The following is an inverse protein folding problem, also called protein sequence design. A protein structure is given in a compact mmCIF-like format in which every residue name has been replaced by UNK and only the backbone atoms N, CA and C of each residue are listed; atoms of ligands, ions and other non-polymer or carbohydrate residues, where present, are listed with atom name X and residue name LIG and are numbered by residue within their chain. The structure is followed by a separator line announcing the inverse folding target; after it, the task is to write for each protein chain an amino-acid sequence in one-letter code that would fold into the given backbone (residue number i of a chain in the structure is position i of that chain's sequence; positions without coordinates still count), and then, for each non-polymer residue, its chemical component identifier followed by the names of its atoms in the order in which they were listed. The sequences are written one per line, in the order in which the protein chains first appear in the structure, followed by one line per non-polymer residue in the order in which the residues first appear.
data_IF_274221526878
#
_entry.id   IF_274221526878
#
_cell.length_a   1.000
_cell.length_b   1.000
_cell.length_c   1.000
_cell.angle_alpha   90.00
_cell.angle_beta   90.00
_cell.angle_gamma   90.00
#
_symmetry.space_group_name_H-M   'P 1'
#
loop_
_entity.id
_entity.type
_entity.pdbx_description
1 polymer ?
#
# COMPACT_ATOMS: atom_id res chain seq x y z
N UNK A 1 -40.37 36.87 27.95
CA UNK A 1 -40.78 35.16 26.85
C UNK A 1 -40.42 34.51 27.65
N UNK A 2 -41.32 33.10 27.46
CA UNK A 2 -41.13 32.10 28.34
C UNK A 2 -39.89 31.53 27.21
N UNK A 3 -38.60 31.23 27.03
CA UNK A 3 -37.99 30.25 26.74
C UNK A 3 -38.02 28.97 26.56
N UNK A 4 -38.63 29.03 25.37
CA UNK A 4 -39.45 27.37 25.36
C UNK A 4 -38.51 26.26 25.19
N UNK A 5 -37.90 25.20 25.92
CA UNK A 5 -36.76 24.82 26.21
C UNK A 5 -37.26 22.93 25.49
N UNK A 6 -38.47 22.35 25.43
CA UNK A 6 -39.04 21.56 24.71
C UNK A 6 -40.35 21.14 25.30
N UNK A 7 -40.68 20.72 24.40
CA UNK A 7 -42.55 20.43 24.08
C UNK A 7 -42.70 18.95 23.25
N UNK A 8 -42.96 18.04 24.50
CA UNK A 8 -43.72 16.62 24.10
C UNK A 8 -44.82 16.44 22.90
N UNK A 9 -44.62 15.89 22.24
CA UNK A 9 -46.12 15.70 21.21
C UNK A 9 -47.44 15.01 21.67
N UNK A 10 -46.72 14.49 22.90
CA UNK A 10 -48.14 13.88 23.70
C UNK A 10 -49.15 14.58 24.13
N UNK A 11 -48.36 15.46 25.14
CA UNK A 11 -49.33 16.12 26.18
C UNK A 11 -50.05 17.52 24.93
N UNK A 12 -49.42 17.41 23.74
CA UNK A 12 -50.23 18.52 22.30
C UNK A 12 -51.31 17.77 22.00
N UNK A 13 -51.40 16.40 21.82
CA UNK A 13 -52.09 15.71 21.30
C UNK A 13 -53.72 15.67 22.42
N UNK A 14 -52.79 15.49 23.35
CA UNK A 14 -53.92 15.19 24.70
C UNK A 14 -54.66 16.70 24.69
N UNK A 15 -54.12 17.63 24.47
CA UNK A 15 -54.84 18.76 24.25
C UNK A 15 -55.94 19.12 23.00
N UNK A 16 -56.06 18.27 21.90
CA UNK A 16 -56.59 18.15 20.91
C UNK A 16 -56.47 18.27 19.65
N UNK A 17 -54.77 18.82 19.92
CA UNK A 17 -54.55 19.02 18.74
C UNK A 17 -54.09 17.60 18.05
N UNK A 18 -54.31 17.81 16.49
CA UNK A 18 -54.10 16.66 15.80
C UNK A 18 -53.24 16.78 14.97
N UNK A 19 -52.66 17.51 14.36
CA UNK A 19 -51.08 17.97 13.50
C UNK A 19 -50.60 18.86 14.66
N UNK A 20 -49.66 18.55 15.46
CA UNK A 20 -48.64 19.15 16.80
C UNK A 20 -47.48 19.67 15.94
N UNK A 21 -46.53 19.22 14.64
CA UNK A 21 -45.98 19.94 14.40
C UNK A 21 -45.70 21.00 13.84
N UNK A 22 -47.39 20.83 12.76
CA UNK A 22 -47.57 21.98 11.75
C UNK A 22 -48.56 23.04 12.54
N UNK A 23 -49.00 22.72 13.48
CA UNK A 23 -49.33 23.61 15.07
C UNK A 23 -47.94 24.81 15.64
N UNK A 24 -47.20 23.47 15.90
CA UNK A 24 -45.81 24.41 16.27
C UNK A 24 -44.90 24.72 15.51
N UNK A 25 -44.97 24.76 14.12
CA UNK A 25 -44.36 25.72 12.81
C UNK A 25 -45.00 26.89 12.80
N UNK A 26 -46.23 26.59 13.26
CA UNK A 26 -47.20 27.93 12.53
C UNK A 26 -47.19 29.19 14.08
N UNK A 27 -46.77 28.09 15.14
CA UNK A 27 -46.75 29.14 16.38
C UNK A 27 -45.90 30.14 16.63
N UNK A 28 -44.53 29.16 15.78
CA UNK A 28 -42.99 29.77 16.74
C UNK A 28 -42.47 29.59 15.55
N UNK A 29 -42.89 30.78 14.37
CA UNK A 29 -42.21 30.79 12.98
C UNK A 29 -41.04 31.34 12.74
N UNK A 30 -40.45 32.33 14.32
CA UNK A 30 -39.21 32.89 14.58
C UNK A 30 -38.16 32.33 15.19
N UNK A 31 -38.53 31.01 15.60
CA UNK A 31 -37.74 30.74 16.36
C UNK A 31 -37.04 29.15 15.67
N UNK A 32 -35.61 29.12 15.95
CA UNK A 32 -35.36 27.84 15.49
C UNK A 32 -35.01 26.43 16.54
N UNK A 33 -36.18 25.95 15.78
CA UNK A 33 -36.75 24.80 16.93
C UNK A 33 -36.51 23.64 15.69
N UNK A 34 -35.93 22.34 16.59
CA UNK A 34 -35.17 21.33 16.26
C UNK A 34 -36.47 20.18 16.56
N UNK A 35 -37.15 19.96 15.35
CA UNK A 35 -38.35 19.03 15.38
C UNK A 35 -37.50 18.09 14.78
N UNK A 36 -38.44 16.62 16.12
CA UNK A 36 -37.83 15.55 16.43
C UNK A 36 -38.71 14.27 16.54
N UNK A 37 -38.98 13.16 16.41
CA UNK A 37 -40.09 11.61 16.27
C UNK A 37 -40.96 11.92 17.47
N UNK A 38 -40.96 12.54 18.67
CA UNK A 38 -41.48 12.26 19.45
C UNK A 38 -41.58 13.74 20.14
N UNK A 39 -41.24 14.78 20.38
CA UNK A 39 -41.12 15.86 20.93
C UNK A 39 -40.18 17.42 19.40
N UNK A 40 -40.19 18.25 20.37
CA UNK A 40 -39.28 19.24 19.86
C UNK A 40 -38.41 20.24 20.55
N UNK A 41 -37.10 20.69 20.41
CA UNK A 41 -36.14 20.97 21.43
C UNK A 41 -36.22 22.59 20.53
N UNK A 42 -36.13 23.36 21.85
CA UNK A 42 -35.74 24.82 21.50
C UNK A 42 -33.99 24.66 21.68
N UNK A 43 -33.60 26.23 20.80
CA UNK A 43 -32.61 26.50 20.97
C UNK A 43 -31.44 26.71 21.92
N UNK A 44 -32.05 26.71 23.22
CA UNK A 44 -31.23 26.50 24.36
C UNK A 44 -30.46 24.99 24.96
N UNK A 45 -31.90 24.09 24.20
CA UNK A 45 -31.29 22.73 24.26
C UNK A 45 -29.99 22.46 23.71
N UNK A 46 -30.15 22.47 22.16
CA UNK A 46 -29.43 22.52 21.22
C UNK A 46 -27.71 23.21 21.37
N UNK A 47 -27.97 24.52 21.70
CA UNK A 47 -27.10 25.07 21.91
C UNK A 47 -26.04 24.33 22.96
N UNK A 48 -26.71 24.35 24.25
CA UNK A 48 -26.03 23.26 25.44
C UNK A 48 -25.45 21.83 24.87
N UNK A 49 -26.30 21.12 24.17
CA UNK A 49 -26.17 19.99 23.96
C UNK A 49 -24.51 20.11 23.10
N UNK A 50 -24.53 21.12 21.42
CA UNK A 50 -22.98 21.47 20.72
C UNK A 50 -21.82 21.72 21.78
N UNK A 51 -22.40 22.90 22.94
CA UNK A 51 -21.19 22.93 23.65
C UNK A 51 -20.60 22.04 24.40
N UNK A 52 -21.42 20.73 24.82
CA UNK A 52 -20.86 19.64 25.58
C UNK A 52 -20.05 18.46 24.57
N UNK A 53 -20.69 18.69 23.41
CA UNK A 53 -20.34 18.11 22.38
C UNK A 53 -18.48 18.23 21.94
N UNK A 54 -18.44 20.16 21.80
CA UNK A 54 -17.48 20.27 22.10
C UNK A 54 -16.24 20.37 22.38
N UNK A 55 -16.73 20.55 23.96
CA UNK A 55 -15.82 19.89 24.82
C UNK A 55 -15.33 18.37 24.99
N UNK A 56 -16.12 17.30 24.96
CA UNK A 56 -15.53 16.50 24.75
C UNK A 56 -14.79 15.76 23.72
N UNK A 57 -14.62 16.59 22.44
CA UNK A 57 -13.79 16.66 21.15
C UNK A 57 -12.56 17.14 21.70
N UNK A 58 -12.74 17.97 22.16
CA UNK A 58 -11.29 18.99 22.26
C UNK A 58 -10.48 18.43 23.39
N UNK A 59 -11.46 17.95 24.48
CA UNK A 59 -10.40 17.50 25.69
C UNK A 59 -9.84 16.02 25.43
N UNK A 60 -10.94 15.14 24.47
CA UNK A 60 -9.76 13.74 23.65
C UNK A 60 -10.98 13.02 24.60
N UNK A 61 -12.01 13.01 25.01
CA UNK A 61 -13.41 12.14 25.74
C UNK A 61 -14.02 11.41 24.79
N UNK A 62 -15.28 10.98 25.85
CA UNK A 62 -16.25 10.77 25.22
C UNK A 62 -17.83 11.34 25.66
N UNK A 63 -19.10 11.75 25.10
CA UNK A 63 -19.91 11.98 25.84
C UNK A 63 -21.02 10.88 25.40
N UNK A 64 -21.92 10.52 26.50
CA UNK A 64 -23.33 10.13 26.14
C UNK A 64 -24.13 10.91 26.04
N UNK A 65 -24.65 11.78 25.35
CA UNK A 65 -26.02 12.75 25.02
C UNK A 65 -26.98 12.96 25.98
N UNK A 66 -27.32 11.52 25.94
CA UNK A 66 -29.18 11.14 26.84
C UNK A 66 -28.81 11.25 28.20
N UNK A 67 -27.42 11.63 28.19
CA UNK A 67 -26.81 12.40 30.05
C UNK A 67 -27.87 13.57 30.44
N UNK A 68 -27.41 14.41 29.54
CA UNK A 68 -27.33 16.02 29.34
C UNK A 68 -29.16 16.47 28.69
N UNK A 69 -29.67 15.20 28.07
CA UNK A 69 -31.09 15.53 27.71
C UNK A 69 -32.14 15.19 29.25
N UNK A 70 -33.00 16.36 28.49
CA UNK A 70 -34.27 15.72 29.64
C UNK A 70 -34.79 14.53 29.29
N UNK A 71 -35.88 14.27 30.55
CA UNK A 71 -36.54 12.63 30.31
C UNK A 71 -37.53 12.46 29.40
N UNK A 72 -37.93 13.15 28.49
CA UNK A 72 -38.78 12.92 27.36
C UNK A 72 -38.36 13.18 26.52
N UNK A 73 -37.20 13.17 26.07
CA UNK A 73 -36.08 12.23 25.10
C UNK A 73 -36.02 11.08 25.35
N UNK A 74 -36.57 10.88 23.83
CA UNK A 74 -35.80 9.49 23.98
C UNK A 74 -34.63 8.97 22.85
N UNK A 75 -34.62 7.64 23.05
CA UNK A 75 -33.08 7.18 22.05
C UNK A 75 -33.34 8.24 20.69
N UNK A 76 -34.32 7.80 19.72
CA UNK A 76 -34.32 8.19 18.40
C UNK A 76 -34.44 9.58 18.79
N UNK A 77 -34.69 10.33 19.37
CA UNK A 77 -34.86 11.82 19.54
C UNK A 77 -33.33 12.39 19.30
N UNK A 78 -32.84 11.13 20.72
CA UNK A 78 -31.37 12.20 20.59
C UNK A 78 -30.20 11.23 19.79
N UNK A 79 -30.42 10.44 19.03
CA UNK A 79 -29.75 10.02 17.85
C UNK A 79 -29.97 11.28 16.73
N UNK A 80 -31.22 11.95 16.43
CA UNK A 80 -31.54 12.55 15.11
C UNK A 80 -30.96 14.09 16.02
N UNK A 81 -30.65 14.52 17.29
CA UNK A 81 -30.32 15.37 17.41
C UNK A 81 -28.88 15.86 17.88
N UNK A 82 -28.29 14.18 17.88
CA UNK A 82 -26.85 14.22 17.73
C UNK A 82 -26.48 14.19 16.27
N UNK A 83 -27.24 13.95 15.26
CA UNK A 83 -26.53 13.82 13.89
C UNK A 83 -26.56 15.10 13.61
N UNK A 84 -28.15 16.07 13.66
CA UNK A 84 -27.98 17.35 13.43
C UNK A 84 -27.04 18.38 14.07
N UNK A 85 -26.44 18.07 15.44
CA UNK A 85 -25.51 18.74 16.23
C UNK A 85 -24.46 18.88 15.47
N UNK A 86 -23.79 17.42 14.76
CA UNK A 86 -22.82 16.85 14.02
C UNK A 86 -22.53 17.79 12.73
N UNK A 87 -23.71 17.27 11.90
CA UNK A 87 -23.51 18.11 10.37
C UNK A 87 -23.77 19.83 10.43
N UNK A 88 -24.04 20.40 11.43
CA UNK A 88 -24.33 22.19 11.51
C UNK A 88 -22.87 22.56 11.58
N UNK A 89 -21.72 21.69 11.89
CA UNK A 89 -20.62 22.37 12.17
C UNK A 89 -19.03 21.51 11.33
N UNK A 90 -19.66 21.10 10.93
CA UNK A 90 -18.79 20.12 10.47
C UNK A 90 -17.36 19.27 11.02
N UNK A 91 -17.54 19.09 12.39
CA UNK A 91 -17.15 18.26 12.68
C UNK A 91 -16.80 16.58 12.64
N UNK A 92 -15.43 16.86 11.74
CA UNK A 92 -14.84 15.87 10.87
C UNK A 92 -14.00 14.67 11.83
N UNK A 93 -13.55 14.99 12.89
CA UNK A 93 -13.36 13.90 13.82
C UNK A 93 -14.13 13.39 15.22
N UNK A 94 -15.66 13.26 15.17
CA UNK A 94 -16.43 12.84 15.82
C UNK A 94 -17.22 11.26 15.14
N UNK A 95 -17.08 10.32 15.76
CA UNK A 95 -17.43 9.06 15.68
C UNK A 95 -18.71 8.87 16.65
N UNK A 96 -20.01 8.54 16.18
CA UNK A 96 -21.13 7.79 16.84
C UNK A 96 -21.13 6.84 17.38
N UNK A 97 -21.73 6.13 18.40
CA UNK A 97 -21.29 4.61 19.24
C UNK A 97 -22.88 4.50 19.63
N UNK A 98 -23.12 3.88 19.96
CA UNK A 98 -24.77 3.00 20.63
C UNK A 98 -26.01 4.23 20.57
N UNK A 99 -25.93 5.13 18.73
CA UNK A 99 -26.99 5.79 18.83
C UNK A 99 -26.63 6.96 19.41
N UNK A 100 -26.19 7.30 20.40
CA UNK A 100 -26.16 8.57 21.08
C UNK A 100 -25.03 8.87 21.99
N UNK A 101 -23.96 8.06 21.88
CA UNK A 101 -22.48 8.07 22.27
C UNK A 101 -21.85 8.80 21.30
N UNK A 102 -21.14 10.07 21.66
CA UNK A 102 -19.92 10.85 20.77
C UNK A 102 -18.79 10.44 21.33
N UNK A 103 -18.05 10.01 20.51
CA UNK A 103 -16.36 9.78 21.28
C UNK A 103 -15.42 10.01 19.71
N UNK A 104 -14.34 10.99 20.83
CA UNK A 104 -13.53 11.82 19.56
C UNK A 104 -12.58 10.77 19.06
N UNK A 105 -12.12 11.36 17.68
CA UNK A 105 -10.69 10.71 17.84
C UNK A 105 -9.52 10.44 18.24
N UNK A 106 -8.97 11.17 19.12
CA UNK A 106 -8.02 11.46 20.27
C UNK A 106 -8.43 9.97 21.11
N UNK A 107 -9.25 10.10 21.64
CA UNK A 107 -10.20 8.74 22.54
C UNK A 107 -9.92 7.89 21.64
N UNK A 108 -10.47 7.40 20.62
CA UNK A 108 -10.35 6.26 19.63
C UNK A 108 -8.58 5.85 19.68
N UNK A 109 -7.69 6.80 19.40
CA UNK A 109 -6.48 6.98 19.40
C UNK A 109 -5.77 6.10 20.86
N UNK A 110 -6.08 7.04 21.85
CA UNK A 110 -6.02 6.33 23.17
C UNK A 110 -6.37 4.63 23.65
N UNK A 111 -7.45 4.32 23.15
CA UNK A 111 -7.83 3.02 23.08
C UNK A 111 -6.88 1.80 22.26
N UNK A 112 -6.45 2.18 21.14
CA UNK A 112 -5.50 1.72 20.41
C UNK A 112 -4.33 1.49 21.01
N UNK A 113 -3.56 2.44 22.25
CA UNK A 113 -2.27 2.29 22.70
C UNK A 113 -2.00 0.81 23.66
N UNK A 114 -2.91 0.45 24.03
CA UNK A 114 -2.63 -0.66 24.86
C UNK A 114 -2.20 -2.09 24.03
N UNK A 115 -2.90 -2.17 22.96
CA UNK A 115 -2.69 -2.87 21.74
C UNK A 115 -1.28 -2.47 20.99
N UNK A 116 -0.43 -1.53 21.26
CA UNK A 116 0.76 -1.54 20.33
C UNK A 116 1.73 -2.25 20.99
N UNK A 117 1.96 -2.85 22.08
CA UNK A 117 2.72 -3.86 22.85
C UNK A 117 2.83 -4.73 22.84
N UNK A 118 1.26 -5.26 22.65
CA UNK A 118 0.95 -6.54 22.62
C UNK A 118 1.17 -7.24 21.04
N UNK A 119 0.53 -5.91 20.15
CA UNK A 119 1.13 -6.75 18.49
C UNK A 119 2.21 -6.93 18.33
N UNK A 120 3.45 -5.96 19.05
CA UNK A 120 5.00 -6.13 19.08
C UNK A 120 5.36 -7.45 20.01
N UNK A 121 4.67 -7.84 20.88
CA UNK A 121 5.18 -9.10 21.40
C UNK A 121 4.71 -10.06 20.96
N UNK A 122 3.33 -10.30 20.36
CA UNK A 122 2.94 -10.91 19.65
C UNK A 122 3.95 -11.32 18.04
N UNK A 123 4.28 -10.37 17.38
CA UNK A 123 5.03 -10.16 16.16
C UNK A 123 6.23 -10.69 16.47
N UNK A 124 7.02 -10.71 17.32
CA UNK A 124 8.18 -10.99 17.84
C UNK A 124 7.99 -12.86 17.82
N UNK A 125 6.79 -13.14 18.73
CA UNK A 125 6.86 -14.65 18.84
C UNK A 125 6.52 -15.36 18.19
N UNK A 126 5.27 -14.80 17.01
CA UNK A 126 4.77 -15.28 15.25
C UNK A 126 6.10 -15.36 14.31
N UNK A 127 6.74 -14.40 14.33
CA UNK A 127 8.21 -14.57 13.80
C UNK A 127 9.14 -15.85 14.18
N UNK A 128 8.97 -16.44 15.23
CA UNK A 128 9.52 -17.34 15.29
C UNK A 128 8.71 -19.35 15.61
N UNK A 129 7.81 -18.33 15.46
CA UNK A 129 6.58 -19.81 15.59
C UNK A 129 6.26 -20.35 14.24
N UNK A 130 6.41 -18.97 13.17
CA UNK A 130 5.07 -19.06 11.84
C UNK A 130 6.60 -18.25 10.98
N UNK A 131 7.37 -18.73 10.97
CA UNK A 131 7.97 -18.26 9.38
C UNK A 131 7.19 -17.71 8.27
N UNK A 132 7.19 -18.98 8.03
CA UNK A 132 6.48 -19.51 6.85
C UNK A 132 5.16 -18.26 6.37
N UNK A 133 4.29 -18.43 7.40
CA UNK A 133 2.99 -17.31 7.54
C UNK A 133 3.31 -15.83 6.85
N UNK A 134 4.09 -15.30 8.01
CA UNK A 134 4.83 -14.03 7.56
C UNK A 134 5.32 -13.92 5.83
N UNK A 135 6.47 -15.08 5.66
CA UNK A 135 7.22 -14.88 4.31
C UNK A 135 6.25 -15.12 3.32
N UNK A 136 4.73 -15.09 3.76
CA UNK A 136 3.52 -15.48 2.40
C UNK A 136 2.51 -13.51 2.56
N UNK A 137 2.65 -13.61 3.75
CA UNK A 137 1.84 -11.83 3.78
C UNK A 137 3.16 -11.01 3.19
N UNK A 138 4.64 -11.10 3.71
CA UNK A 138 5.37 -9.81 2.91
C UNK A 138 5.66 -10.40 1.49
N UNK A 139 4.83 -11.82 0.68
CA UNK A 139 4.58 -11.71 -0.59
C UNK A 139 3.38 -11.38 -1.33
N UNK A 140 2.07 -11.12 -0.53
CA UNK A 140 1.26 -10.92 -1.16
C UNK A 140 1.26 -9.55 -0.84
N UNK A 141 1.80 -8.57 0.07
CA UNK A 141 1.82 -7.09 -0.41
C UNK A 141 2.59 -6.51 -1.91
N UNK A 142 4.24 -7.56 -1.75
CA UNK A 142 4.86 -7.32 -2.82
C UNK A 142 3.97 -7.17 -3.95
N UNK A 143 3.02 -7.96 -4.15
CA UNK A 143 2.30 -7.76 -5.49
C UNK A 143 1.36 -7.04 -5.38
N UNK A 144 0.86 -6.88 -4.02
CA UNK A 144 -0.28 -5.81 -4.52
C UNK A 144 0.28 -4.18 -4.59
N UNK A 145 1.65 -3.91 -4.22
CA UNK A 145 2.40 -2.47 -4.62
C UNK A 145 2.52 -2.25 -5.79
N UNK A 146 3.34 -3.82 -6.66
CA UNK A 146 2.97 -3.50 -7.90
C UNK A 146 1.96 -3.70 -9.18
N UNK A 147 0.81 -4.31 -8.66
CA UNK A 147 -0.42 -3.55 -9.43
C UNK A 147 -1.32 -2.48 -9.01
N UNK A 148 -0.45 -1.86 -8.34
CA UNK A 148 -0.77 -0.39 -8.07
C UNK A 148 -0.21 0.78 -9.18
N UNK A 149 1.01 0.27 -9.00
CA UNK A 149 1.82 1.11 -9.80
C UNK A 149 1.58 1.01 -11.55
N UNK A 150 1.22 -0.30 -11.86
CA UNK A 150 0.42 -0.39 -13.06
C UNK A 150 -1.03 -0.09 -13.55
N UNK A 151 -1.35 0.28 -12.53
CA UNK A 151 -2.51 1.31 -12.30
C UNK A 151 -3.02 2.50 -12.66
N UNK A 152 -2.17 3.27 -12.03
CA UNK A 152 -1.82 4.72 -12.25
C UNK A 152 -1.64 4.85 -13.80
N UNK A 153 -0.75 4.15 -14.37
CA UNK A 153 -0.27 4.61 -15.52
C UNK A 153 -0.92 4.32 -16.77
N UNK A 154 -2.33 3.27 -17.11
CA UNK A 154 -3.45 3.12 -17.66
C UNK A 154 -4.66 4.02 -17.24
N UNK A 155 -4.52 4.81 -16.12
CA UNK A 155 -5.67 6.24 -15.86
C UNK A 155 -5.27 7.23 -16.46
N UNK A 156 -4.11 7.64 -16.51
CA UNK A 156 -3.13 8.77 -17.36
C UNK A 156 -3.06 9.04 -18.53
N UNK A 157 -2.80 7.67 -19.57
CA UNK A 157 -2.76 7.69 -21.11
C UNK A 157 -4.58 7.95 -21.79
N UNK A 158 -5.35 7.87 -21.07
CA UNK A 158 -6.52 7.83 -21.05
C UNK A 158 -6.87 9.48 -21.43
N UNK A 159 -6.42 10.23 -20.36
CA UNK A 159 -6.72 11.41 -20.14
C UNK A 159 -5.68 12.08 -21.03
N UNK A 160 -4.42 11.93 -21.79
CA UNK A 160 -3.61 12.31 -22.55
C UNK A 160 -3.95 12.39 -23.94
N UNK A 161 -4.74 11.94 -24.52
CA UNK A 161 -5.36 11.94 -26.19
C UNK A 161 -6.30 12.79 -26.09
N UNK A 162 -6.94 13.51 -25.25
CA UNK A 162 -7.95 14.04 -25.29
C UNK A 162 -7.65 16.00 -25.29
N UNK A 163 -6.60 16.19 -25.65
CA UNK A 163 -6.00 17.27 -25.78
C UNK A 163 -5.10 18.43 -26.36
N UNK A 164 -4.78 17.43 -28.13
CA UNK A 164 -3.71 18.00 -28.76
C UNK A 164 -4.77 17.49 -30.10
N UNK A 165 -4.64 18.38 -30.97
CA UNK A 165 -4.75 18.05 -32.11
C UNK A 165 -6.53 17.83 -32.63
N UNK A 166 -7.24 18.95 -33.56
CA UNK A 166 -7.20 19.54 -34.78
C UNK A 166 -7.67 19.02 -35.43
N UNK A 167 -8.80 19.13 -36.28
CA UNK A 167 -9.66 18.14 -36.63
C UNK A 167 -9.40 18.21 -38.36
N UNK A 168 -9.98 17.21 -38.57
CA UNK A 168 -10.70 17.26 -39.70
C UNK A 168 -11.67 16.46 -40.50
N UNK A 169 -12.91 16.41 -40.87
CA UNK A 169 -14.39 16.44 -41.87
C UNK A 169 -13.56 14.51 -41.95
N UNK A 170 -15.52 14.17 -42.11
CA UNK A 170 -15.62 12.97 -43.10
C UNK A 170 -16.34 12.32 -42.69
N UNK A 171 -17.61 11.62 -42.51
CA UNK A 171 -18.84 10.69 -43.14
C UNK A 171 -18.98 10.18 -42.15
N UNK A 172 -19.99 8.92 -42.36
CA UNK A 172 -21.01 8.99 -42.71
C UNK A 172 -22.25 7.59 -42.76
N UNK A 173 -23.21 7.42 -42.30
CA UNK A 173 -23.82 6.32 -42.50
C UNK A 173 -24.20 5.12 -40.92
N UNK A 174 -25.27 5.35 -40.86
CA UNK A 174 -26.33 3.99 -40.76
C UNK A 174 -25.84 2.58 -40.85
N UNK A 175 -26.26 1.60 -39.93
CA UNK A 175 -27.53 1.47 -39.05
C UNK A 175 -27.42 0.12 -38.94
N UNK A 176 -27.85 -0.65 -37.78
CA UNK A 176 -28.96 -2.11 -37.67
C UNK A 176 -28.12 -2.99 -37.73
N UNK A 177 -28.50 -3.52 -35.93
CA UNK A 177 -29.54 -4.94 -35.94
C UNK A 177 -28.83 -5.91 -34.48
N UNK A 178 -28.90 -6.05 -33.16
CA UNK A 178 -29.39 -6.92 -32.26
C UNK A 178 -28.62 -8.21 -33.11
N UNK A 179 -28.00 -8.73 -31.98
CA UNK A 179 -28.68 -10.32 -31.31
C UNK A 179 -28.43 -10.40 -29.46
N UNK A 180 -29.50 -9.83 -28.73
CA UNK A 180 -29.54 -10.85 -27.24
C UNK A 180 -29.58 -12.21 -27.48
N UNK A 181 -28.38 -13.21 -26.55
CA UNK A 181 -28.87 -14.57 -26.47
C UNK A 181 -28.84 -14.62 -24.59
N UNK A 182 -29.83 -15.22 -24.06
CA UNK A 182 -30.58 -15.89 -23.06
C UNK A 182 -29.91 -17.22 -22.28
N UNK A 183 -29.66 -17.49 -21.27
CA UNK A 183 -30.35 -18.50 -20.16
C UNK A 183 -29.31 -19.74 -20.38
N UNK A 184 -28.28 -20.08 -19.10
CA UNK A 184 -29.21 -21.14 -18.15
C UNK A 184 -28.95 -21.30 -16.79
N UNK A 185 -29.46 -21.05 -15.81
CA UNK A 185 -29.75 -21.64 -14.69
C UNK A 185 -29.56 -23.23 -14.35
N UNK A 186 -29.21 -23.78 -13.96
CA UNK A 186 -29.46 -25.08 -13.12
C UNK A 186 -28.72 -25.45 -11.79
N UNK A 187 -29.95 -25.05 -10.73
CA UNK A 187 -29.59 -25.60 -9.07
C UNK A 187 -29.32 -27.03 -8.74
N UNK A 188 -29.04 -27.30 -7.63
CA UNK A 188 -29.51 -28.12 -6.73
C UNK A 188 -29.25 -29.35 -6.90
N UNK A 189 -28.43 -30.06 -6.00
CA UNK A 189 -29.02 -31.41 -5.76
C UNK A 189 -27.82 -31.76 -4.41
N UNK A 190 -28.11 -31.60 -3.03
CA UNK A 190 -27.35 -32.13 -1.53
C UNK A 190 -28.36 -33.43 -1.41
N UNK A 191 -27.21 -34.39 -0.56
CA UNK A 191 -27.49 -35.36 0.31
C UNK A 191 -27.52 -36.60 -0.02
N UNK A 192 -27.05 -37.60 0.44
CA UNK A 192 -25.90 -38.07 1.48
C UNK A 192 -25.15 -39.11 1.95
N UNK A 193 -24.69 -38.91 2.94
CA UNK A 193 -23.44 -39.31 3.71
C UNK A 193 -22.69 -40.57 3.35
N UNK A 194 -21.48 -41.02 3.59
CA UNK A 194 -21.14 -41.73 4.86
C UNK A 194 -19.58 -41.31 5.29
N UNK A 195 -19.32 -41.98 6.35
CA UNK A 195 -18.36 -41.30 7.20
C UNK A 195 -16.60 -41.43 6.96
N UNK A 196 -16.02 -40.82 7.56
CA UNK A 196 -14.76 -40.94 8.04
C UNK A 196 -13.48 -39.95 7.42
N UNK A 197 -12.62 -39.78 8.28
CA UNK A 197 -11.06 -39.34 8.14
C UNK A 197 -11.24 -37.78 7.62
N UNK A 198 -11.32 -36.67 8.60
CA UNK A 198 -10.33 -35.09 8.47
C UNK A 198 -9.12 -35.27 8.25
N UNK A 199 -9.36 -35.58 7.15
CA UNK A 199 -7.75 -35.46 6.33
C UNK A 199 -7.39 -33.26 6.08
N UNK A 200 -7.44 -32.47 7.02
CA UNK A 200 -7.32 -31.20 7.12
C UNK A 200 -6.67 -30.38 5.94
N UNK A 201 -7.89 -29.89 5.15
CA UNK A 201 -7.17 -29.40 3.96
C UNK A 201 -6.46 -28.33 4.61
N UNK A 202 -5.51 -27.48 3.79
CA UNK A 202 -4.36 -26.55 4.82
C UNK A 202 -5.80 -24.73 4.49
N UNK A 203 -6.51 -24.83 5.74
CA UNK A 203 -7.05 -23.48 5.85
C UNK A 203 -5.67 -22.43 5.48
N UNK A 204 -6.29 -21.29 5.02
CA UNK A 204 -5.90 -19.88 4.34
C UNK A 204 -5.79 -19.72 6.13
N UNK A 205 -4.67 -19.48 7.04
CA UNK A 205 -4.81 -19.14 8.16
C UNK A 205 -3.98 -18.04 7.74
N UNK A 206 -4.81 -16.46 7.81
CA UNK A 206 -4.12 -15.35 7.67
C UNK A 206 -3.90 -15.08 9.36
N UNK A 207 -3.39 -14.29 9.43
CA UNK A 207 -1.92 -13.88 10.84
C UNK A 207 -2.90 -13.22 12.03
N UNK A 208 -3.90 -13.84 12.66
CA UNK A 208 -4.75 -13.36 13.64
C UNK A 208 -4.40 -12.52 14.62
N UNK A 209 -4.61 -11.44 15.11
CA UNK A 209 -4.25 -10.77 15.66
C UNK A 209 -4.58 -11.14 17.29
N UNK A 210 -5.96 -10.72 17.10
CA UNK A 210 -7.05 -11.08 18.79
C UNK A 210 -7.99 -11.51 17.97
N UNK A 211 -9.00 -12.36 18.79
CA UNK A 211 -10.81 -12.03 18.78
C UNK A 211 -11.07 -11.07 19.24
N UNK A 212 -12.30 -11.19 19.06
CA UNK A 212 -13.19 -9.26 19.39
C UNK A 212 -13.47 -9.54 20.74
N UNK A 213 -13.59 -10.91 21.66
CA UNK A 213 -13.62 -10.96 22.91
C UNK A 213 -11.90 -10.57 23.90
N UNK A 214 -11.46 -10.50 23.23
CA UNK A 214 -10.02 -10.29 23.80
C UNK A 214 -9.89 -8.77 23.62
N UNK A 215 -10.36 -8.27 22.90
CA UNK A 215 -9.98 -6.75 22.30
C UNK A 215 -11.17 -6.05 23.76
N UNK A 216 -12.38 -6.60 23.67
CA UNK A 216 -13.03 -6.43 24.84
C UNK A 216 -12.13 -6.37 26.35
N UNK A 217 -11.46 -7.69 26.40
CA UNK A 217 -11.17 -7.11 27.24
C UNK A 217 -10.10 -6.42 27.71
N UNK A 218 -9.37 -6.65 27.14
CA UNK A 218 -8.18 -5.65 26.90
C UNK A 218 -8.78 -3.63 27.42
N UNK A 219 -9.86 -3.39 26.64
CA UNK A 219 -10.40 -2.59 26.81
C UNK A 219 -10.83 -1.88 28.05
N UNK A 220 -11.76 -3.13 28.86
CA UNK A 220 -12.27 -3.23 30.03
C UNK A 220 -11.95 -2.75 31.18
N UNK A 221 -10.38 -3.59 31.02
CA UNK A 221 -8.91 -3.53 32.21
C UNK A 221 -8.00 -2.53 31.64
N UNK A 222 -8.21 -1.25 30.33
CA UNK A 222 -8.01 -0.28 30.38
C UNK A 222 -8.15 0.95 30.83
N UNK A 223 -9.78 1.19 30.19
CA UNK A 223 -10.89 1.99 30.21
C UNK A 223 -11.63 1.82 31.72
N UNK A 224 -11.89 2.88 32.64
CA UNK A 224 -12.75 2.99 33.55
C UNK A 224 -13.85 3.47 33.71
N UNK A 225 -15.32 2.91 34.66
CA UNK A 225 -16.07 3.90 34.08
C UNK A 225 -16.94 4.10 32.81
N UNK A 226 -16.98 3.51 32.06
CA UNK A 226 -17.37 2.86 30.44
C UNK A 226 -18.76 2.49 30.36
N UNK A 227 -19.53 2.69 29.88
CA UNK A 227 -20.93 1.41 29.44
C UNK A 227 -20.24 0.26 28.66
N UNK A 228 -20.86 -0.46 29.14
CA UNK A 228 -20.24 -2.09 28.29
C UNK A 228 -21.06 -1.91 26.85
N UNK A 229 -21.96 -1.52 26.43
CA UNK A 229 -22.42 -1.28 25.23
C UNK A 229 -21.32 -0.67 23.99
N UNK A 230 -21.01 0.26 25.16
CA UNK A 230 -19.63 1.20 24.27
C UNK A 230 -18.63 0.83 24.42
N UNK A 231 -17.99 -0.56 24.97
CA UNK A 231 -16.90 -1.25 25.07
C UNK A 231 -17.28 -2.48 23.76
N UNK A 232 -18.48 -2.70 24.01
CA UNK A 232 -18.55 -3.86 22.48
C UNK A 232 -18.76 -2.73 21.68
N UNK A 233 -19.08 -2.02 21.30
CA UNK A 233 -18.95 -0.52 19.60
C UNK A 233 -17.54 -0.97 19.17
N UNK A 234 -17.30 -0.18 20.25
CA UNK A 234 -15.63 0.16 20.14
C UNK A 234 -14.47 -1.31 19.55
N UNK A 235 -15.20 -2.31 20.18
CA UNK A 235 -14.35 -3.39 19.71
C UNK A 235 -14.52 -4.03 18.35
N UNK A 236 -15.84 -3.79 17.94
CA UNK A 236 -16.16 -3.93 16.57
C UNK A 236 -15.36 -3.16 15.45
N UNK A 237 -15.20 -1.79 16.24
CA UNK A 237 -14.62 -0.94 15.19
C UNK A 237 -13.37 -1.06 15.36
N UNK A 238 -12.52 -1.61 16.03
CA UNK A 238 -10.80 -1.73 16.77
C UNK A 238 -10.72 -2.93 15.74
N UNK A 239 -11.48 -3.76 15.78
CA UNK A 239 -11.21 -5.44 15.02
C UNK A 239 -10.37 -5.15 13.89
N UNK A 240 -10.67 -4.65 13.13
CA UNK A 240 -10.20 -4.61 11.69
C UNK A 240 -8.86 -3.72 11.42
N UNK A 241 -9.01 -2.46 11.78
CA UNK A 241 -8.33 -1.48 12.14
C UNK A 241 -6.69 -2.27 12.91
N UNK A 242 -6.99 -3.12 13.91
CA UNK A 242 -5.61 -3.53 14.95
C UNK A 242 -5.31 -4.61 14.06
N UNK A 243 -5.91 -5.72 13.92
CA UNK A 243 -5.52 -6.78 12.42
C UNK A 243 -4.58 -6.41 11.46
N UNK A 244 -5.16 -5.27 10.42
CA UNK A 244 -4.29 -4.54 10.08
C UNK A 244 -3.01 -3.81 10.53
N UNK A 245 -3.04 -3.40 11.22
CA UNK A 245 -1.68 -2.57 11.87
C UNK A 245 -0.47 -3.74 12.49
N UNK A 246 -1.45 -5.12 13.39
CA UNK A 246 -0.78 -6.03 13.38
C UNK A 246 0.08 -7.04 12.54
N UNK A 247 -0.16 -6.96 11.38
CA UNK A 247 0.07 -7.61 9.83
C UNK A 247 0.95 -6.43 9.83
N UNK A 248 1.38 -5.42 9.65
CA UNK A 248 2.47 -4.70 8.91
C UNK A 248 3.05 -4.63 10.45
N UNK A 249 3.28 -4.64 11.62
CA UNK A 249 3.83 -4.95 12.59
C UNK A 249 5.03 -6.45 12.61
N UNK A 250 3.94 -7.18 12.30
CA UNK A 250 4.36 -8.19 12.34
C UNK A 250 5.25 -8.66 10.92
N UNK A 251 5.44 -8.37 9.82
CA UNK A 251 6.15 -8.10 8.37
C UNK A 251 7.55 -7.69 8.86
N UNK A 252 7.13 -5.96 9.63
CA UNK A 252 8.44 -5.35 10.01
C UNK A 252 9.32 -6.01 11.11
N UNK A 253 9.34 -6.89 11.86
CA UNK A 253 9.44 -8.07 12.80
C UNK A 253 10.35 -8.72 12.33
N UNK A 254 9.63 -9.50 11.24
CA UNK A 254 9.93 -10.51 10.56
C UNK A 254 11.40 -10.36 9.14
N UNK A 255 10.79 -9.19 8.87
CA UNK A 255 11.96 -8.79 7.78
C UNK A 255 13.06 -8.36 8.72
N UNK A 256 13.19 -7.60 9.83
CA UNK A 256 14.53 -8.20 10.75
C UNK A 256 14.78 -8.33 11.23
N UNK A 257 14.30 -10.05 11.60
CA UNK A 257 14.70 -10.69 12.47
C UNK A 257 16.06 -11.69 12.00
N UNK A 258 17.57 -11.48 12.71
CA UNK A 258 18.59 -11.94 12.51
C UNK A 258 18.59 -12.80 11.49
N UNK A 259 17.89 -14.07 11.38
CA UNK A 259 18.10 -14.75 10.55
C UNK A 259 17.52 -14.38 8.58
N UNK A 260 16.55 -13.73 8.80
CA UNK A 260 16.18 -13.11 7.54
C UNK A 260 16.90 -12.19 6.92
N UNK A 261 17.34 -11.26 8.02
CA UNK A 261 18.19 -10.31 7.78
C UNK A 261 19.24 -10.68 7.17
N UNK A 262 19.99 -11.87 7.66
CA UNK A 262 21.36 -12.36 7.33
C UNK A 262 21.15 -12.92 5.48
N UNK A 263 20.16 -13.76 6.03
CA UNK A 263 19.51 -14.29 4.21
C UNK A 263 19.83 -12.70 3.34
N UNK A 264 18.63 -11.88 3.84
CA UNK A 264 18.92 -11.03 3.03
C UNK A 264 20.13 -10.29 2.91
N UNK A 265 20.78 -10.43 3.48
CA UNK A 265 22.33 -10.01 3.71
C UNK A 265 22.88 -10.65 2.46
N UNK A 266 23.21 -12.01 2.81
CA UNK A 266 23.90 -12.93 2.11
C UNK A 266 23.23 -12.44 0.41
N UNK A 267 21.80 -12.36 0.57
CA UNK A 267 21.44 -12.43 -1.34
C UNK A 267 21.84 -11.11 -1.97
N UNK A 268 21.85 -10.38 -1.51
CA UNK A 268 22.66 -9.22 -1.90
C UNK A 268 24.36 -9.01 -1.63
N UNK A 269 24.84 -9.65 -0.69
CA UNK A 269 26.30 -10.00 -1.53
C UNK A 269 26.65 -10.76 -2.28
N UNK A 270 25.90 -11.82 -2.88
CA UNK A 270 26.01 -12.37 -3.98
C UNK A 270 25.86 -11.68 -5.20
N UNK A 271 24.92 -11.06 -5.25
CA UNK A 271 24.39 -9.71 -6.74
C UNK A 271 25.87 -8.89 -6.83
N UNK A 272 26.11 -8.37 -5.39
CA UNK A 272 27.24 -7.46 -5.67
C UNK A 272 28.48 -7.74 -6.05
N UNK A 273 28.40 -9.30 -5.58
CA UNK A 273 29.86 -10.15 -6.04
C UNK A 273 29.87 -10.33 -7.27
N UNK A 274 28.87 -10.71 -7.70
CA UNK A 274 28.38 -11.13 -8.95
C UNK A 274 28.90 -9.60 -10.23
N UNK A 275 27.88 -8.19 -9.83
CA UNK A 275 28.17 -7.43 -10.82
C UNK A 275 29.41 -6.66 -10.73
N UNK A 276 30.43 -6.68 -9.47
CA UNK A 276 31.91 -6.55 -9.05
C UNK A 276 32.58 -6.97 -10.03
N UNK A 277 32.30 -8.61 -10.22
CA UNK A 277 33.72 -9.06 -10.58
C UNK A 277 32.88 -8.88 -12.47
N UNK A 278 31.49 -8.57 -13.15
CA UNK A 278 31.92 -8.44 -14.05
C UNK A 278 32.54 -6.87 -14.45
N UNK A 279 32.33 -6.03 -14.04
CA UNK A 279 32.40 -4.38 -13.87
C UNK A 279 34.23 -4.69 -14.11
N UNK A 280 34.80 -5.18 -13.14
CA UNK A 280 36.27 -5.18 -13.37
C UNK A 280 37.18 -6.12 -14.04
N UNK A 281 36.13 -7.56 -14.92
CA UNK A 281 36.23 -8.10 -15.95
C UNK A 281 36.13 -7.19 -17.24
N UNK A 282 35.04 -6.38 -17.25
CA UNK A 282 35.06 -5.52 -18.17
C UNK A 282 36.36 -4.14 -18.43
N UNK A 283 36.44 -3.96 -17.45
CA UNK A 283 37.50 -2.47 -17.42
C UNK A 283 38.53 -2.97 -17.72
N UNK A 284 38.77 -4.47 -17.65
CA UNK A 284 40.11 -5.02 -17.93
C UNK A 284 40.10 -5.57 -19.69
N UNK A 285 39.13 -5.53 -19.69
CA UNK A 285 38.66 -5.94 -21.53
C UNK A 285 38.39 -4.24 -21.89
N UNK A 286 38.40 -3.40 -21.79
CA UNK A 286 38.27 -2.21 -21.90
C UNK A 286 39.67 -1.63 -22.55
N UNK A 287 40.80 -1.83 -21.98
CA UNK A 287 42.50 -1.53 -22.29
C UNK A 287 42.69 -2.17 -23.45
N UNK A 288 41.41 -3.58 -23.72
CA UNK A 288 42.16 -4.07 -25.32
C UNK A 288 41.49 -2.93 -26.91
N UNK A 289 40.39 -2.53 -26.75
CA UNK A 289 39.72 -1.68 -27.44
C UNK A 289 39.97 -0.40 -27.96
N UNK A 290 40.03 -0.06 -29.12
CA UNK A 290 40.57 1.53 -29.89
C UNK A 290 39.79 2.75 -28.51
N UNK A 291 40.83 3.88 -28.44
CA UNK A 291 41.02 4.66 -27.30
C UNK A 291 39.31 5.31 -27.42
N UNK A 292 39.05 5.75 -28.64
CA UNK A 292 37.34 6.09 -28.78
C UNK A 292 36.58 5.76 -28.42
N UNK A 293 36.25 4.08 -28.52
CA UNK A 293 35.58 3.52 -27.92
C UNK A 293 35.74 3.34 -26.21
N UNK A 294 36.14 3.10 -25.99
CA UNK A 294 36.57 2.85 -24.25
C UNK A 294 35.61 4.01 -23.22
N UNK A 295 35.55 5.34 -23.53
CA UNK A 295 35.17 6.13 -22.92
C UNK A 295 33.18 6.21 -23.29
N UNK A 296 33.12 5.30 -24.27
CA UNK A 296 31.48 5.31 -24.76
C UNK A 296 31.13 3.87 -23.65
N UNK A 297 31.92 2.64 -23.70
CA UNK A 297 31.82 1.51 -23.09
C UNK A 297 31.54 2.12 -21.21
N UNK A 298 32.61 2.69 -21.48
CA UNK A 298 32.84 3.14 -19.34
C UNK A 298 31.32 3.59 -19.37
N UNK A 299 30.67 4.47 -19.81
CA UNK A 299 29.61 5.28 -19.71
C UNK A 299 28.36 4.24 -19.60
N UNK A 300 28.43 3.33 -20.45
CA UNK A 300 27.20 2.19 -20.80
C UNK A 300 27.68 1.36 -19.12
N UNK A 301 28.55 1.07 -18.87
CA UNK A 301 28.97 0.13 -18.09
C UNK A 301 28.46 1.14 -16.70
N UNK A 302 28.90 2.39 -16.47
CA UNK A 302 28.33 3.24 -14.78
C UNK A 302 26.85 3.49 -15.16
N UNK A 303 26.18 3.37 -16.25
CA UNK A 303 24.74 3.62 -16.32
C UNK A 303 23.65 2.28 -16.07
N UNK A 304 24.58 1.10 -16.48
CA UNK A 304 23.71 0.07 -16.04
C UNK A 304 23.77 -0.83 -15.27
N UNK A 305 25.38 -1.50 -14.80
CA UNK A 305 26.02 -2.62 -13.47
C UNK A 305 26.13 -1.71 -12.54
N UNK A 306 26.94 -0.77 -12.69
CA UNK A 306 27.39 0.28 -11.95
C UNK A 306 26.54 1.14 -11.02
N UNK A 307 24.99 1.04 -12.12
CA UNK A 307 23.74 1.62 -11.08
C UNK A 307 23.09 0.92 -10.76
N UNK A 308 22.77 -0.37 -11.11
CA UNK A 308 22.33 -1.78 -10.79
C UNK A 308 22.89 -1.61 -8.77
N UNK A 309 24.45 -1.71 -8.97
CA UNK A 309 24.99 -1.82 -7.84
C UNK A 309 25.24 -0.86 -6.75
N UNK A 310 25.09 0.61 -7.45
CA UNK A 310 24.38 1.61 -6.64
C UNK A 310 23.30 1.32 -6.19
N UNK A 311 22.32 1.17 -6.52
CA UNK A 311 20.91 0.84 -6.49
C UNK A 311 20.91 -0.17 -5.52
N UNK A 312 21.05 -1.58 -5.24
CA UNK A 312 21.35 -2.29 -4.23
C UNK A 312 22.18 -1.79 -3.07
N UNK A 313 23.11 -0.86 -2.72
CA UNK A 313 23.93 -0.35 -1.89
C UNK A 313 23.01 0.61 -1.01
N UNK A 314 22.53 1.80 -1.95
CA UNK A 314 21.22 2.76 -1.20
C UNK A 314 20.04 1.92 -0.68
N UNK A 315 19.85 0.83 -1.44
CA UNK A 315 18.83 -0.24 -0.69
C UNK A 315 18.95 -0.91 0.49
N UNK A 316 20.04 -1.17 0.54
CA UNK A 316 20.60 -2.13 1.53
C UNK A 316 20.49 -0.72 3.05
N UNK A 317 20.76 0.62 2.57
CA UNK A 317 20.73 1.39 4.14
C UNK A 317 19.95 2.08 4.04
N UNK A 318 18.78 2.34 3.01
CA UNK A 318 17.65 2.50 3.34
C UNK A 318 16.48 1.76 3.79
N UNK A 319 17.06 0.62 4.08
CA UNK A 319 16.16 -0.80 5.06
C UNK A 319 16.04 -0.31 6.48
N UNK A 320 17.11 0.10 6.68
CA UNK A 320 17.49 0.41 8.41
C UNK A 320 16.63 1.31 8.75
N UNK A 321 15.80 2.29 7.43
CA UNK A 321 15.29 3.33 8.24
C UNK A 321 13.34 3.01 7.35
N UNK A 322 13.57 1.93 7.05
CA UNK A 322 12.34 1.32 6.36
C UNK A 322 12.02 2.09 4.84
N UNK A 323 12.93 2.51 4.58
CA UNK A 323 12.82 3.24 2.98
C UNK A 323 13.40 2.01 1.90
N UNK A 324 13.43 0.89 2.14
CA UNK A 324 14.05 -0.07 1.34
C UNK A 324 12.98 0.37 0.01
N UNK A 325 12.97 0.00 -1.42
CA UNK A 325 12.04 -0.37 -2.47
C UNK A 325 12.14 -1.85 -2.75
N UNK A 326 11.05 -2.68 -2.74
CA UNK A 326 10.95 -3.73 -3.22
C UNK A 326 11.82 -4.43 -4.43
N UNK A 327 11.80 -3.47 -5.52
CA UNK A 327 13.02 -3.95 -6.72
C UNK A 327 13.97 -2.82 -6.70
N UNK A 328 14.87 -3.06 -6.03
CA UNK A 328 16.24 -1.92 -6.57
C UNK A 328 16.74 -1.67 -7.76
N UNK A 329 16.40 -1.77 -8.94
CA UNK A 329 16.65 -1.98 -10.27
C UNK A 329 15.64 -0.71 -10.75
N UNK A 330 14.63 -0.37 -10.28
CA UNK A 330 13.38 0.39 -10.53
C UNK A 330 13.81 2.05 -9.83
N UNK A 331 14.92 1.39 -8.68
CA UNK A 331 15.44 3.03 -8.66
C UNK A 331 16.25 4.36 -9.71
N UNK A 332 14.91 5.29 -9.83
CA UNK A 332 15.94 6.60 -10.68
C UNK A 332 16.26 7.44 -10.21
N UNK A 333 17.31 8.24 -10.81
CA UNK A 333 17.91 8.89 -10.54
C UNK A 333 17.63 9.91 -9.04
N UNK A 334 16.40 10.87 -9.50
CA UNK A 334 15.54 11.22 -8.30
C UNK A 334 14.88 10.87 -7.15
N UNK A 335 14.39 9.35 -7.82
CA UNK A 335 14.09 8.41 -6.40
C UNK A 335 15.53 8.46 -5.25
N UNK A 336 16.74 8.25 -6.01
CA UNK A 336 18.08 7.69 -5.12
C UNK A 336 18.65 9.23 -4.56
N UNK A 337 18.38 10.01 -5.12
CA UNK A 337 18.53 11.77 -4.29
C UNK A 337 17.44 11.88 -3.06
N UNK A 338 16.04 11.54 -3.25
CA UNK A 338 15.16 11.67 -2.39
C UNK A 338 15.43 10.68 -0.82
N UNK A 339 15.61 9.55 -1.06
CA UNK A 339 16.01 8.47 -0.40
C UNK A 339 17.25 8.77 0.20
N UNK A 340 18.46 9.37 -0.33
CA UNK A 340 19.50 9.86 0.75
C UNK A 340 19.43 11.27 1.06
N UNK A 341 18.39 11.80 0.68
CA UNK A 341 18.41 13.32 1.69
C UNK A 341 16.90 12.85 3.03
N UNK A 342 16.64 11.65 3.38
CA UNK A 342 15.88 11.18 4.80
C UNK A 342 17.27 10.26 5.82
N UNK A 343 18.55 9.87 4.94
CA UNK A 343 19.17 9.08 5.70
C UNK A 343 19.81 10.24 6.78
N UNK A 344 20.59 9.27 7.33
CA UNK A 344 21.69 10.11 8.58
C UNK A 344 23.16 10.62 7.58
N UNK A 345 23.45 11.85 8.56
CA UNK A 345 24.22 12.30 7.63
C UNK A 345 25.91 11.35 7.42
N UNK A 346 25.63 10.64 8.35
CA UNK A 346 26.78 9.84 7.98
C UNK A 346 26.50 9.00 6.50
N UNK A 347 25.83 8.67 6.21
CA UNK A 347 25.04 7.87 4.87
C UNK A 347 25.07 8.44 3.88
N UNK A 348 24.76 9.76 4.05
CA UNK A 348 24.21 10.70 3.02
C UNK A 348 25.39 11.19 1.93
N UNK A 349 26.26 11.67 2.98
CA UNK A 349 28.08 11.93 2.30
C UNK A 349 28.47 10.71 1.83
N UNK A 350 28.64 9.88 1.68
CA UNK A 350 28.74 8.64 1.36
C UNK A 350 28.30 8.46 -0.23
N UNK A 351 26.97 8.30 0.04
CA UNK A 351 25.68 8.13 -1.06
C UNK A 351 25.97 8.79 -2.50
N UNK A 352 25.74 10.29 -2.11
CA UNK A 352 26.18 11.29 -2.40
C UNK A 352 27.30 10.86 -3.34
N UNK A 353 28.49 10.62 -3.04
CA UNK A 353 29.69 10.63 -3.94
C UNK A 353 29.56 9.61 -5.08
N UNK A 354 28.94 8.52 -4.25
CA UNK A 354 28.89 7.01 -5.12
C UNK A 354 27.66 7.70 -6.44
N UNK A 355 26.83 8.38 -5.78
CA UNK A 355 25.34 8.46 -6.69
C UNK A 355 26.24 9.49 -8.03
N UNK A 356 27.13 10.20 -7.29
CA UNK A 356 27.59 11.58 -8.89
C UNK A 356 28.50 10.67 -9.25
N UNK A 357 29.49 9.99 -8.90
CA UNK A 357 30.57 9.32 -9.95
C UNK A 357 29.61 7.89 -10.83
N UNK A 358 28.28 8.05 -10.65
CA UNK A 358 27.42 7.09 -12.07
C UNK A 358 27.21 8.91 -13.50
N UNK A 359 27.77 9.24 -13.17
CA UNK A 359 27.93 10.42 -13.88
C UNK A 359 29.24 10.74 -15.04
N UNK A 360 30.18 10.07 -14.07
CA UNK A 360 31.93 10.22 -14.39
C UNK A 360 31.75 9.39 -15.72
N UNK A 361 33.25 9.80 -16.44
CA UNK A 361 34.24 9.45 -17.31
C UNK A 361 34.30 8.00 -16.92
N UNK A 362 35.43 7.54 -16.41
CA UNK A 362 35.40 6.15 -16.13
C UNK A 362 35.57 5.81 -15.24
N UNK A 363 35.34 4.41 -14.83
CA UNK A 363 35.07 3.26 -13.76
C UNK A 363 35.73 3.48 -12.48
N UNK A 364 36.87 3.67 -12.42
CA UNK A 364 37.51 3.50 -11.09
C UNK A 364 37.10 4.49 -10.07
N UNK A 365 36.61 6.13 -10.49
CA UNK A 365 36.30 6.48 -9.89
C UNK A 365 34.79 5.88 -9.13
N UNK A 366 34.20 5.18 -9.84
CA UNK A 366 33.15 4.88 -9.26
C UNK A 366 33.20 3.39 -8.30
N UNK A 367 33.89 2.71 -8.44
CA UNK A 367 34.84 1.38 -8.01
C UNK A 367 35.59 1.94 -6.73
N UNK A 368 36.38 2.94 -6.39
CA UNK A 368 36.47 3.56 -5.29
C UNK A 368 35.65 4.26 -4.13
N UNK A 369 34.57 4.95 -4.70
CA UNK A 369 33.55 5.43 -3.75
C UNK A 369 32.49 3.91 -3.51
N UNK A 370 32.38 2.53 -4.60
CA UNK A 370 31.86 1.82 -3.95
C UNK A 370 32.32 0.77 -3.07
N UNK A 371 33.89 0.99 -2.98
CA UNK A 371 34.58 0.01 -1.83
C UNK A 371 34.45 0.98 -0.66
N UNK A 372 34.04 2.24 -0.77
CA UNK A 372 33.63 3.22 0.68
C UNK A 372 32.63 2.55 0.87
N UNK A 373 31.57 2.78 0.68
CA UNK A 373 30.14 2.26 0.81
C UNK A 373 29.73 0.67 1.44
N UNK A 374 30.92 0.06 0.70
CA UNK A 374 30.72 -1.32 0.89
C UNK A 374 31.46 -1.68 2.63
N UNK A 375 32.39 -0.56 2.72
CA UNK A 375 33.10 -0.89 4.01
C UNK A 375 32.60 -0.82 5.36
N UNK A 376 33.07 -0.84 6.71
CA UNK A 376 32.71 -1.92 7.86
C UNK A 376 31.53 -0.63 8.06
N UNK A 377 30.55 -0.55 9.48
CA UNK A 377 29.85 0.34 9.68
C UNK A 377 28.63 1.12 8.09
N UNK A 378 28.79 0.70 7.22
CA UNK A 378 27.91 0.62 5.98
C UNK A 378 27.28 -0.44 5.35
N UNK A 379 27.44 -1.06 4.51
CA UNK A 379 26.69 -2.38 3.76
C UNK A 379 27.25 -3.43 4.27
N UNK A 380 28.65 -3.09 4.81
CA UNK A 380 29.25 -4.02 4.98
C UNK A 380 29.51 -5.80 4.05
N UNK A 381 29.43 -5.43 2.65
CA UNK A 381 29.29 -5.81 1.40
C UNK A 381 31.49 -6.42 1.25
N UNK A 382 31.61 -7.73 1.18
CA UNK A 382 32.94 -7.70 1.25
C UNK A 382 32.99 -7.99 -0.14
N UNK A 383 33.94 -7.03 -0.95
CA UNK A 383 33.98 -6.85 -2.13
C UNK A 383 35.44 -7.20 -2.45
N UNK A 384 36.13 -8.64 -3.16
CA UNK A 384 36.81 -9.07 -3.28
C UNK A 384 38.00 -8.74 -4.87
N UNK A 385 38.47 -8.32 -4.98
CA UNK A 385 40.06 -8.23 -5.70
C UNK A 385 39.38 -9.67 -6.66
N UNK A 386 39.67 -9.34 -8.48
CA UNK A 386 40.05 -10.98 -8.52
C UNK A 386 40.93 -11.53 -8.62
N UNK A 387 41.29 -12.68 -8.51
CA UNK A 387 42.52 -13.57 -8.71
C UNK A 387 42.59 -14.13 -9.88
N UNK A 388 43.76 -14.26 -10.31
CA UNK A 388 44.10 -15.07 -11.69
C UNK A 388 43.29 -16.30 -12.28
N UNK A 389 42.71 -17.17 -11.06
CA UNK A 389 42.00 -18.20 -11.24
C UNK A 389 40.74 -17.48 -11.48
N UNK A 390 39.94 -17.00 -10.58
CA UNK A 390 38.64 -15.98 -10.94
C UNK A 390 38.55 -15.65 -12.46
N UNK A 391 39.72 -14.60 -12.28
CA UNK A 391 39.66 -13.86 -13.79
C UNK A 391 39.87 -15.01 -14.94
N UNK A 392 40.66 -15.87 -15.18
CA UNK A 392 40.85 -17.50 -16.48
C UNK A 392 39.50 -17.61 -16.34
N UNK A 393 38.72 -18.45 -14.86
CA UNK A 393 37.16 -18.57 -15.68
C UNK A 393 36.36 -17.37 -15.67
N UNK A 394 36.47 -16.09 -14.92
CA UNK A 394 34.95 -15.09 -15.84
C UNK A 394 35.25 -15.04 -17.40
N UNK A 395 36.81 -14.55 -17.85
CA UNK A 395 37.03 -14.77 -19.35
C UNK A 395 36.69 -16.00 -20.19
N UNK A 396 36.44 -16.68 -19.81
CA UNK A 396 36.46 -18.31 -20.19
C UNK A 396 34.38 -18.24 -20.74
N UNK A 397 33.70 -17.82 -19.09
CA UNK A 397 32.52 -17.83 -19.33
C UNK A 397 31.80 -16.93 -20.23
N UNK A 398 32.78 -15.60 -20.53
CA UNK A 398 31.95 -14.40 -20.76
C UNK A 398 32.17 -14.70 -22.49
N UNK A 399 33.73 -15.39 -22.76
CA UNK A 399 33.67 -15.95 -24.01
C UNK A 399 33.18 -16.48 -24.60
N UNK A 400 32.89 -17.82 -24.19
CA UNK A 400 32.07 -18.74 -24.05
C UNK A 400 30.16 -18.23 -24.54
N UNK A 401 29.81 -17.50 -23.83
CA UNK A 401 28.45 -16.65 -23.71
C UNK A 401 28.25 -15.94 -25.72
N UNK A 402 29.22 -15.23 -25.08
CA UNK A 402 29.36 -14.40 -26.68
C UNK A 402 30.03 -15.20 -27.85
N UNK A 403 30.58 -16.07 -27.60
CA UNK A 403 30.50 -17.05 -28.90
C UNK A 403 29.53 -17.83 -29.46
N UNK A 404 28.42 -18.78 -28.46
CA UNK A 404 26.74 -18.73 -28.60
C UNK A 404 26.01 -17.74 -29.29
N UNK A 405 26.06 -16.64 -28.42
CA UNK A 405 25.43 -15.63 -29.00
C UNK A 405 25.81 -15.09 -30.57
N UNK A 406 26.56 -15.12 -30.85
CA UNK A 406 27.47 -14.73 -32.32
C UNK A 406 26.96 -15.75 -33.01
N UNK A 407 27.10 -17.07 -32.65
CA UNK A 407 26.74 -18.48 -33.42
C UNK A 407 25.48 -18.44 -33.69
N UNK A 408 24.62 -17.95 -32.89
CA UNK A 408 22.87 -17.87 -32.51
C UNK A 408 22.51 -16.93 -33.70
N UNK A 409 23.06 -15.32 -33.55
CA UNK A 409 23.08 -14.74 -34.57
C UNK A 409 23.22 -14.73 -36.12
N UNK A 410 24.26 -16.12 -36.33
CA UNK A 410 24.88 -16.31 -37.73
C UNK A 410 23.70 -16.71 -38.33
N UNK A 411 23.07 -18.03 -37.20
CA UNK A 411 22.31 -18.95 -37.76
C UNK A 411 20.96 -18.15 -38.28
N UNK A 412 20.61 -17.53 -37.27
CA UNK A 412 19.16 -16.03 -37.84
C UNK A 412 19.60 -15.45 -39.11
N UNK A 413 20.92 -14.94 -39.03
CA UNK A 413 21.30 -14.22 -40.70
C UNK A 413 21.16 -15.28 -41.40
N UNK A 414 21.42 -16.51 -41.53
CA UNK A 414 21.60 -16.93 -42.41
C UNK A 414 20.09 -17.64 -42.59
N UNK A 415 19.39 -17.83 -41.85
CA UNK A 415 17.93 -18.26 -41.84
C UNK A 415 17.22 -17.02 -43.19
N UNK A 416 17.49 -15.72 -42.55
CA UNK A 416 16.69 -14.93 -43.16
C UNK A 416 17.69 -14.79 -44.38
N UNK A 417 18.63 -14.73 -44.61
CA UNK A 417 19.47 -14.78 -46.31
C UNK A 417 18.88 -15.65 -46.89
N UNK A 418 18.53 -16.86 -46.56
CA UNK A 418 17.89 -17.90 -47.59
C UNK A 418 16.41 -17.55 -47.68
N UNK A 419 15.90 -16.70 -46.82
CA UNK A 419 14.72 -16.29 -47.39
C UNK A 419 13.93 -15.23 -48.17
N UNK A 420 15.27 -14.76 -48.02
CA UNK A 420 15.33 -13.03 -49.64
C UNK A 420 16.08 -13.94 -50.50
N UNK A 421 17.28 -15.09 -50.60
CA UNK A 421 17.42 -15.30 -51.77
C UNK A 421 16.17 -16.54 -52.53
N UNK A 422 15.37 -16.96 -51.62
CA UNK A 422 14.48 -17.68 -52.34
C UNK A 422 12.91 -16.78 -52.82
N UNK A 423 12.98 -15.29 -52.57
CA UNK A 423 12.21 -14.35 -53.03
C UNK A 423 12.79 -13.86 -54.36
N UNK A 424 14.17 -14.07 -54.25
CA UNK A 424 14.69 -13.32 -55.94
C UNK A 424 14.89 -14.41 -57.02
N UNK A 425 14.84 -16.15 -56.55
CA UNK A 425 15.29 -16.98 -57.38
C UNK A 425 14.02 -17.82 -57.80
N UNK A 426 12.52 -17.22 -57.99
CA UNK A 426 11.35 -17.75 -58.21
C UNK A 426 10.28 -16.75 -58.05
N UNK A 427 9.69 -15.62 -59.24
CA UNK A 427 8.80 -14.92 -59.06
C UNK A 427 7.38 -15.53 -59.42
N UNK A 428 7.24 -16.87 -59.09
CA UNK A 428 6.16 -17.76 -58.90
C UNK A 428 5.88 -18.84 -58.28
N UNK A 429 5.08 -19.10 -57.42
CA UNK A 429 5.06 -19.99 -56.40
C UNK A 429 5.56 -19.91 -55.02
N UNK A 430 5.16 -19.16 -54.31
CA UNK A 430 5.47 -18.98 -52.62
C UNK A 430 3.50 -18.25 -52.23
N UNK A 431 2.53 -18.90 -52.28
CA UNK A 431 1.43 -18.12 -51.70
C UNK A 431 1.17 -19.34 -50.77
N UNK A 432 1.48 -19.83 -49.51
CA UNK A 432 0.91 -20.47 -48.39
C UNK A 432 1.72 -21.20 -47.36
N UNK A 433 2.02 -20.35 -46.61
CA UNK A 433 2.17 -20.00 -45.10
C UNK A 433 2.34 -18.83 -44.40
N UNK A 434 0.83 -18.32 -44.65
CA UNK A 434 0.96 -17.08 -43.06
C UNK A 434 0.79 -17.85 -41.60
N UNK A 435 1.80 -18.04 -40.52
CA UNK A 435 1.00 -17.85 -39.02
C UNK A 435 -0.26 -17.25 -38.64
N UNK A 436 -0.87 -17.74 -38.51
CA UNK A 436 -2.17 -17.48 -37.60
C UNK A 436 -1.67 -16.30 -36.15
N UNK A 437 -2.47 -15.23 -36.13
CA UNK A 437 -2.34 -14.42 -35.12
C UNK A 437 -3.30 -14.80 -34.07
#
# INVERSE_FOLDING_TARGET
MYFFALVEYDNLSRLGITDVQSYLKRRFKRESIVYLKTCCAGPLVVDNLEAAIDEALSSGTWLDVMTLLPSPFLPDDAAQLLEKCLKSAGRSSAHIFCGSIVVSEKFIEECVKPFEKLMQEKAEKDAATSPALLAELSKKDLHDLDTKSSKQDKKEERRAKATTGGGSKGGGGRGAREVKTKKKDKSKLKAERQTEEDETKPSNQELQFMTQEEIVSVLTGHLTEIPEELIDELSEYLYRPLMRKYQEVARTVFLTSGDQKRKLHVELQDKVTGLYTNIRLFQKGLEKLPDDVQPIISRHLLKTLCTDMANLAINCLAADQMMAVSDPNTLTHETRLKIISKLPEKNRNILSKLTSSLNGKDLEEFLAQFDVVSGPGYCEILVKKLDKKRERTGVSLVRNRLRSEILLSASVASFNGNYEQCSEECPHECNSLKPHN
#
